data_IF_491060566198
#
_entry.id   IF_491060566198
#
_cell.length_a   1.000
_cell.length_b   1.000
_cell.length_c   1.000
_cell.angle_alpha   90.00
_cell.angle_beta   90.00
_cell.angle_gamma   90.00
#
_symmetry.space_group_name_H-M   'P 1'
#
loop_
_entity.id
_entity.type
_entity.pdbx_description
1 polymer ?
#
# COMPACT_ATOMS: atom_id res chain seq x y z
N UNK A 1 13.50 17.43 27.14
CA UNK A 1 13.15 18.04 25.27
C UNK A 1 11.83 17.35 25.11
N UNK A 2 11.08 18.11 24.28
CA UNK A 2 9.71 18.11 23.89
C UNK A 2 9.70 17.06 22.59
N UNK A 3 8.94 16.06 23.03
CA UNK A 3 9.13 14.52 22.00
C UNK A 3 8.02 15.40 20.36
N UNK A 4 7.49 16.31 20.61
CA UNK A 4 6.59 16.88 19.53
C UNK A 4 7.70 17.31 18.95
N UNK A 5 8.59 18.43 19.09
CA UNK A 5 9.48 18.92 18.97
C UNK A 5 10.55 18.27 17.79
N UNK A 6 10.76 16.92 18.12
CA UNK A 6 11.85 16.15 17.63
C UNK A 6 10.93 15.50 16.23
N UNK A 7 9.73 15.24 16.75
CA UNK A 7 8.49 14.72 15.56
C UNK A 7 8.64 15.57 14.34
N UNK A 8 8.52 17.25 14.54
CA UNK A 8 8.32 18.03 13.65
C UNK A 8 9.69 18.36 12.85
N UNK A 9 10.71 17.88 13.68
CA UNK A 9 12.24 18.16 12.86
C UNK A 9 12.16 17.23 11.97
N UNK A 10 11.97 15.87 12.08
CA UNK A 10 11.96 14.74 11.39
C UNK A 10 11.15 14.86 10.21
N UNK A 11 9.84 14.78 10.61
CA UNK A 11 8.89 15.74 9.09
C UNK A 11 9.33 16.86 8.75
N UNK A 12 10.23 17.77 9.20
CA UNK A 12 10.76 18.62 8.19
C UNK A 12 11.88 18.03 7.19
N UNK A 13 12.62 17.51 7.90
CA UNK A 13 13.76 16.92 7.03
C UNK A 13 13.31 15.93 6.14
N UNK A 14 12.23 15.15 6.34
CA UNK A 14 11.98 14.22 4.94
C UNK A 14 10.81 14.53 4.72
N UNK A 15 10.25 16.16 4.45
CA UNK A 15 9.36 16.82 4.11
C UNK A 15 8.86 16.27 2.42
N UNK A 16 10.30 15.88 1.90
CA UNK A 16 10.02 16.00 0.40
C UNK A 16 10.07 14.47 -0.22
N UNK A 17 10.50 13.35 0.67
CA UNK A 17 10.01 12.28 0.67
C UNK A 17 8.27 11.99 0.81
N UNK A 18 8.31 12.47 2.24
CA UNK A 18 6.64 12.39 2.66
C UNK A 18 5.76 13.33 1.31
N UNK A 19 6.03 14.34 1.04
CA UNK A 19 4.75 15.22 0.04
C UNK A 19 4.75 14.29 -0.95
N UNK A 20 6.12 13.22 -1.46
CA UNK A 20 6.43 12.47 -2.85
C UNK A 20 5.45 11.25 -2.61
N UNK A 21 5.33 10.35 -1.47
CA UNK A 21 4.74 9.52 -1.21
C UNK A 21 3.08 9.26 -1.32
N UNK A 22 2.89 10.60 -0.70
CA UNK A 22 1.60 11.25 -0.06
C UNK A 22 1.36 11.57 -1.93
N UNK A 23 1.56 11.76 -2.51
CA UNK A 23 1.03 12.24 -3.98
C UNK A 23 0.72 11.07 -4.79
N UNK A 24 2.07 10.13 -4.64
CA UNK A 24 2.05 9.11 -5.40
C UNK A 24 0.68 7.99 -4.63
N UNK A 25 0.44 7.75 -3.49
CA UNK A 25 -0.84 7.10 -3.02
C UNK A 25 -2.21 8.07 -3.12
N UNK A 26 -2.41 9.43 -3.80
CA UNK A 26 -3.31 10.15 -3.86
C UNK A 26 -3.40 10.38 -5.36
N UNK A 27 -2.91 9.63 -5.88
CA UNK A 27 -2.95 9.86 -7.31
C UNK A 27 -4.42 9.39 -7.89
N UNK A 28 -5.53 10.52 -8.39
CA UNK A 28 -6.49 10.35 -8.71
C UNK A 28 -6.91 11.24 -9.96
N UNK A 29 -6.03 10.95 -11.35
CA UNK A 29 -5.70 12.00 -12.49
C UNK A 29 -5.81 11.12 -13.35
N UNK A 30 -6.23 11.22 -14.42
CA UNK A 30 -6.09 10.53 -15.61
C UNK A 30 -5.05 11.70 -16.64
N UNK A 31 -4.40 12.65 -16.36
CA UNK A 31 -3.85 13.80 -17.52
C UNK A 31 -2.27 13.55 -17.06
N UNK A 32 -1.96 13.10 -18.02
CA UNK A 32 -0.82 12.35 -18.27
C UNK A 32 0.50 13.93 -18.22
N UNK A 33 0.11 15.17 -17.68
CA UNK A 33 0.90 15.75 -17.01
C UNK A 33 0.98 15.68 -16.30
N UNK A 34 0.03 16.05 -15.23
CA UNK A 34 0.18 15.06 -13.87
C UNK A 34 0.79 14.08 -13.31
N UNK A 35 0.98 12.92 -14.03
CA UNK A 35 1.27 12.08 -13.96
C UNK A 35 3.02 12.12 -14.35
N UNK A 36 3.51 12.90 -15.14
CA UNK A 36 4.97 13.06 -15.34
C UNK A 36 5.53 14.07 -14.54
N UNK A 37 4.58 14.50 -13.53
CA UNK A 37 5.07 16.05 -12.52
C UNK A 37 5.37 14.65 -11.77
N UNK A 38 4.54 13.76 -10.86
CA UNK A 38 4.93 13.13 -9.95
C UNK A 38 5.83 11.96 -10.66
N UNK A 39 6.26 11.42 -11.59
CA UNK A 39 7.19 10.75 -11.92
C UNK A 39 8.76 11.86 -12.01
N UNK A 40 8.73 12.70 -12.16
CA UNK A 40 9.93 14.00 -11.85
C UNK A 40 10.01 13.75 -10.05
N UNK A 41 8.58 14.10 -9.35
CA UNK A 41 8.92 14.26 -8.23
C UNK A 41 10.04 12.85 -7.40
N UNK A 42 9.39 11.66 -7.80
CA UNK A 42 9.93 10.38 -7.83
C UNK A 42 11.18 10.55 -7.55
N UNK A 43 11.71 10.86 -9.09
CA UNK A 43 13.45 10.30 -9.58
C UNK A 43 13.89 11.36 -8.53
N UNK A 44 13.13 12.53 -8.86
CA UNK A 44 14.47 13.87 -7.71
C UNK A 44 14.39 13.36 -6.45
N UNK A 45 13.23 13.10 -5.78
CA UNK A 45 13.05 13.08 -4.14
C UNK A 45 13.71 11.83 -3.57
N UNK A 46 13.35 10.84 -4.58
CA UNK A 46 13.13 9.39 -3.74
C UNK A 46 14.96 8.65 -4.57
N UNK A 47 14.47 8.90 -5.74
CA UNK A 47 15.67 8.02 -6.71
C UNK A 47 17.51 8.53 -6.78
N UNK A 48 17.29 10.08 -6.97
CA UNK A 48 18.73 11.04 -6.84
C UNK A 48 19.10 11.20 -5.83
N UNK A 49 17.87 10.88 -4.42
CA UNK A 49 18.72 11.01 -3.13
C UNK A 49 18.68 9.73 -2.06
N UNK A 50 18.88 8.64 -2.82
CA UNK A 50 18.55 7.66 -2.96
C UNK A 50 17.96 6.98 -1.65
N UNK A 51 16.54 7.50 -1.63
CA UNK A 51 15.84 7.21 -0.31
C UNK A 51 14.91 6.48 -0.81
N UNK A 52 14.74 5.99 -1.80
CA UNK A 52 14.14 4.79 -2.49
C UNK A 52 14.75 4.10 -3.89
N UNK A 53 14.34 2.59 -3.93
CA UNK A 53 14.77 2.35 -5.68
C UNK A 53 13.56 2.28 -6.42
N UNK A 54 13.74 1.86 -7.77
CA UNK A 54 12.71 1.83 -8.31
C UNK A 54 12.15 0.87 -8.35
N UNK A 55 12.61 -0.38 -7.66
CA UNK A 55 12.10 -2.01 -7.25
C UNK A 55 10.95 -1.50 -6.50
N UNK A 56 10.92 -0.86 -5.03
CA UNK A 56 10.28 -0.23 -4.15
C UNK A 56 9.44 0.33 -4.82
N UNK A 57 9.12 1.54 -5.53
CA UNK A 57 8.12 2.58 -5.62
C UNK A 57 6.98 1.47 -6.93
N UNK A 58 7.79 0.40 -7.81
CA UNK A 58 7.03 -0.34 -8.56
C UNK A 58 6.06 -1.55 -7.49
N UNK A 59 6.46 -1.65 -6.50
CA UNK A 59 6.07 -2.50 -5.48
C UNK A 59 4.64 -1.93 -5.41
N UNK A 60 4.69 -0.53 -4.48
CA UNK A 60 4.07 0.44 -4.13
C UNK A 60 2.73 0.49 -5.03
N UNK A 61 3.11 0.85 -6.38
CA UNK A 61 2.62 1.29 -7.26
C UNK A 61 1.49 -0.35 -7.63
N UNK A 62 2.31 -1.16 -7.74
CA UNK A 62 1.54 -2.10 -7.76
C UNK A 62 0.23 -3.05 -6.78
N UNK A 63 1.11 -2.58 -5.47
CA UNK A 63 -0.24 -2.92 -4.38
C UNK A 63 -0.98 -1.84 -4.38
N UNK A 64 -1.17 0.00 -4.64
CA UNK A 64 -2.23 0.31 -4.42
C UNK A 64 -3.31 0.63 -5.69
N UNK A 65 -2.94 -0.08 -6.84
CA UNK A 65 -3.88 -0.06 -7.87
C UNK A 65 -5.34 -1.00 -7.64
N UNK A 66 -5.10 -1.91 -6.68
CA UNK A 66 -6.11 -2.94 -6.01
C UNK A 66 -7.07 -2.18 -5.35
N UNK A 67 -6.85 -0.60 -4.79
CA UNK A 67 -7.58 0.07 -4.18
C UNK A 67 -8.25 0.85 -4.61
N UNK A 68 -6.90 1.22 -5.89
CA UNK A 68 -7.58 2.79 -6.27
C UNK A 68 -7.55 2.24 -7.87
N UNK A 69 -8.03 1.59 -8.23
CA UNK A 69 -8.09 0.45 -9.48
C UNK A 69 -8.92 1.49 -10.56
N UNK A 70 -10.11 2.49 -10.42
CA UNK A 70 -10.13 3.44 -11.29
C UNK A 70 -9.55 4.34 -12.02
N UNK A 71 -8.39 4.17 -11.86
CA UNK A 71 -6.59 5.45 -11.92
C UNK A 71 -5.86 4.17 -12.53
N UNK A 72 -6.34 2.97 -12.51
CA UNK A 72 -5.17 1.40 -12.58
C UNK A 72 -4.35 2.25 -14.21
N UNK A 73 -5.21 2.78 -15.03
CA UNK A 73 -4.08 2.94 -16.18
C UNK A 73 -2.89 4.12 -16.18
N UNK A 74 -3.38 5.50 -15.28
CA UNK A 74 -2.64 6.24 -14.49
C UNK A 74 -1.26 5.38 -13.82
N UNK A 75 -1.65 4.84 -13.12
CA UNK A 75 -0.28 3.78 -12.50
C UNK A 75 0.29 3.29 -12.93
N UNK A 76 -0.20 2.08 -13.90
CA UNK A 76 0.03 1.62 -14.91
C UNK A 76 0.93 2.54 -15.84
N UNK A 77 0.62 3.81 -16.22
CA UNK A 77 1.36 4.58 -17.49
C UNK A 77 2.82 5.01 -16.27
N UNK A 78 2.81 4.94 -15.02
CA UNK A 78 3.53 5.63 -14.27
C UNK A 78 4.58 4.83 -14.04
N UNK A 79 4.18 3.18 -13.85
CA UNK A 79 5.23 2.19 -13.63
C UNK A 79 6.09 1.95 -14.89
N UNK A 80 5.29 2.24 -16.33
CA UNK A 80 5.80 2.67 -17.70
C UNK A 80 6.93 2.95 -17.43
N UNK A 81 7.03 4.77 -16.75
CA UNK A 81 8.09 5.34 -16.65
C UNK A 81 9.34 5.01 -16.37
N UNK A 82 9.08 4.43 -15.28
CA UNK A 82 10.03 4.21 -14.02
C UNK A 82 10.62 2.59 -14.57
N UNK A 83 9.77 1.94 -15.55
CA UNK A 83 10.21 0.65 -15.84
C UNK A 83 11.25 0.52 -17.03
N UNK A 84 10.73 1.17 -18.24
CA UNK A 84 11.36 1.95 -19.44
C UNK A 84 12.60 2.56 -18.86
N UNK A 85 13.20 3.46 -18.05
CA UNK A 85 14.12 4.71 -17.41
C UNK A 85 15.13 3.82 -16.61
N UNK A 86 14.61 2.64 -15.87
CA UNK A 86 15.50 1.96 -14.90
C UNK A 86 15.76 0.71 -15.05
N UNK A 87 14.74 0.20 -15.83
CA UNK A 87 15.02 -1.10 -15.95
C UNK A 87 15.39 -2.38 -14.43
N UNK A 88 14.32 -2.18 -13.68
CA UNK A 88 14.70 -2.88 -12.27
C UNK A 88 14.62 -4.49 -12.52
N UNK A 89 15.26 -5.09 -11.83
CA UNK A 89 15.38 -6.74 -12.28
C UNK A 89 14.08 -7.46 -11.36
N UNK A 90 13.78 -8.37 -11.90
CA UNK A 90 12.55 -9.20 -11.82
C UNK A 90 12.80 -10.08 -10.32
N UNK A 91 12.40 -9.14 -9.07
CA UNK A 91 12.82 -10.08 -8.10
C UNK A 91 11.86 -9.27 -7.11
N UNK A 92 10.59 -8.85 -7.44
CA UNK A 92 9.57 -8.72 -6.16
C UNK A 92 8.42 -9.14 -6.86
N UNK A 93 7.80 -9.33 -5.22
CA UNK A 93 6.35 -10.22 -5.58
C UNK A 93 5.48 -8.98 -6.18
N UNK A 94 4.92 -9.28 -7.20
CA UNK A 94 3.30 -8.21 -7.53
C UNK A 94 2.84 -8.78 -7.49
N UNK A 95 0.92 -8.20 -7.36
CA UNK A 95 -0.32 -8.80 -7.28
C UNK A 95 0.05 -9.53 -8.63
N UNK A 96 -0.81 -10.78 -8.83
CA UNK A 96 -0.77 -11.33 -9.84
C UNK A 96 -1.50 -10.57 -10.93
N UNK A 97 -2.10 -10.10 -10.65
CA UNK A 97 -3.20 -9.12 -11.97
C UNK A 97 -2.02 -7.97 -12.56
N UNK A 98 -1.32 -7.36 -11.85
CA UNK A 98 -0.18 -6.00 -11.74
C UNK A 98 0.87 -7.14 -13.06
N UNK A 99 1.11 -8.31 -12.63
CA UNK A 99 2.32 -9.09 -13.31
C UNK A 99 1.65 -9.29 -14.57
N UNK A 100 0.45 -10.09 -14.63
CA UNK A 100 -0.19 -10.33 -15.52
C UNK A 100 0.03 -9.68 -16.67
N UNK A 101 -0.39 -8.18 -16.70
CA UNK A 101 -0.29 -6.87 -17.43
C UNK A 101 1.40 -6.45 -17.91
N UNK A 102 2.16 -6.81 -16.83
CA UNK A 102 3.54 -6.30 -17.65
C UNK A 102 3.89 -7.75 -18.03
N UNK A 103 3.32 -8.70 -17.95
CA UNK A 103 3.49 -10.15 -19.11
C UNK A 103 3.12 -9.79 -20.52
N UNK A 104 1.93 -9.02 -20.84
CA UNK A 104 1.27 -8.84 -21.64
C UNK A 104 2.19 -7.59 -22.54
N UNK A 105 2.51 -6.71 -21.93
CA UNK A 105 3.36 -5.19 -22.25
C UNK A 105 4.80 -5.87 -22.61
N UNK A 106 5.67 -6.71 -21.91
CA UNK A 106 6.89 -6.58 -21.73
C UNK A 106 7.26 -7.91 -21.87
N UNK A 107 6.67 -9.40 -21.91
CA UNK A 107 6.54 -10.53 -22.46
C UNK A 107 7.86 -10.99 -20.88
N UNK A 108 7.84 -10.22 -19.55
CA UNK A 108 8.08 -10.33 -18.58
C UNK A 108 7.57 -10.90 -17.42
N UNK A 109 7.82 -12.01 -16.52
CA UNK A 109 7.15 -12.18 -15.56
C UNK A 109 8.14 -11.64 -14.28
N UNK A 110 7.64 -11.20 -13.17
CA UNK A 110 8.28 -10.96 -11.87
C UNK A 110 8.37 -11.82 -10.81
N UNK A 111 7.05 -12.46 -10.54
CA UNK A 111 6.59 -13.31 -9.73
C UNK A 111 5.96 -14.61 -10.56
N UNK A 112 7.10 -15.77 -10.72
CA UNK A 112 6.66 -17.11 -11.13
C UNK A 112 5.41 -17.60 -10.61
N UNK A 113 4.78 -17.61 -9.35
CA UNK A 113 3.51 -17.87 -9.19
C UNK A 113 2.68 -17.56 -9.57
N UNK A 114 2.72 -16.19 -10.27
CA UNK A 114 1.81 -15.46 -11.40
C UNK A 114 1.11 -15.68 -12.17
N UNK A 115 1.66 -16.83 -12.55
CA UNK A 115 1.77 -17.42 -14.07
C UNK A 115 0.76 -18.59 -14.41
N UNK A 116 0.50 -19.22 -13.10
CA UNK A 116 -0.62 -19.84 -12.61
C UNK A 116 -2.34 -19.08 -12.91
N UNK A 117 -2.41 -17.70 -12.62
CA UNK A 117 -3.56 -16.66 -12.86
C UNK A 117 -3.99 -16.58 -14.30
N UNK A 118 -2.82 -16.32 -15.09
CA UNK A 118 -2.71 -15.53 -16.74
C UNK A 118 -4.11 -16.33 -17.72
N UNK A 119 -4.13 -17.45 -17.61
CA UNK A 119 -5.26 -17.72 -18.63
C UNK A 119 -6.14 -17.28 -18.16
N UNK A 120 -6.75 -16.95 -17.01
CA UNK A 120 -8.22 -16.95 -15.90
C UNK A 120 -8.49 -15.30 -16.24
N UNK A 121 -6.99 -14.72 -16.72
CA UNK A 121 -7.73 -13.02 -16.28
C UNK A 121 -7.41 -12.99 -17.87
N UNK A 122 -6.86 -13.77 -18.96
CA UNK A 122 -7.04 -13.44 -20.55
C UNK A 122 -8.41 -14.12 -20.76
N UNK A 123 -8.73 -15.34 -19.85
CA UNK A 123 -10.41 -15.69 -20.70
C UNK A 123 -11.56 -14.74 -19.40
N UNK A 124 -11.67 -14.04 -18.46
CA UNK A 124 -12.16 -12.54 -17.99
C UNK A 124 -11.93 -12.03 -18.35
N UNK A 125 -10.96 -11.56 -19.66
CA UNK A 125 -10.71 -10.42 -20.64
C UNK A 125 -10.21 -9.12 -19.63
N UNK A 126 -9.47 -9.43 -18.92
CA UNK A 126 -8.80 -8.17 -17.71
C UNK A 126 -8.26 -6.96 -18.42
N UNK A 127 -8.41 -5.55 -18.32
CA UNK A 127 -8.46 -4.66 -18.53
C UNK A 127 -7.68 -3.44 -18.29
N UNK A 128 -6.83 -2.95 -18.97
CA UNK A 128 -6.26 -1.31 -17.95
C UNK A 128 -7.71 -0.80 -17.72
N UNK A 129 -8.51 -0.41 -18.28
CA UNK A 129 -9.80 0.53 -18.39
C UNK A 129 -11.03 -0.44 -17.58
N UNK A 130 -10.44 -1.70 -16.12
CA UNK A 130 -10.92 -2.81 -15.31
C UNK A 130 -12.41 -2.78 -15.59
N UNK A 131 -13.14 -2.08 -15.91
CA UNK A 131 -14.56 -2.47 -16.28
C UNK A 131 -15.03 -2.45 -18.05
N UNK A 132 -15.46 -3.15 -18.37
CA UNK A 132 -16.51 -2.92 -19.69
C UNK A 132 -17.43 -1.85 -19.81
N UNK A 133 -16.83 -0.85 -20.49
CA UNK A 133 -18.42 0.30 -20.96
C UNK A 133 -19.78 -0.65 -20.60
N UNK A 134 -20.67 0.51 -19.84
CA UNK A 134 -22.06 -0.01 -19.90
C UNK A 134 -22.67 -2.06 -19.63
N UNK A 135 -21.47 -1.79 -18.03
CA UNK A 135 -22.11 -2.72 -17.14
C UNK A 135 -22.48 -1.71 -16.01
N UNK A 136 -22.82 -2.54 -14.97
CA UNK A 136 -23.44 -2.14 -13.60
C UNK A 136 -22.07 -1.72 -12.71
N UNK A 137 -21.17 -2.58 -12.70
CA UNK A 137 -19.59 -1.98 -12.36
C UNK A 137 -19.15 -0.53 -12.95
N UNK A 138 -19.48 -0.55 -14.32
CA UNK A 138 -18.53 0.54 -14.56
C UNK A 138 -19.63 1.75 -14.29
N UNK A 139 -21.40 2.20 -14.11
CA UNK A 139 -21.90 2.71 -13.62
C UNK A 139 -21.50 3.26 -12.22
N UNK A 140 -20.99 2.27 -11.52
CA UNK A 140 -21.01 2.42 -10.00
C UNK A 140 -19.36 3.41 -10.06
N UNK A 141 -18.39 2.67 -11.04
CA UNK A 141 -17.45 3.34 -10.81
C UNK A 141 -17.30 4.53 -11.41
N UNK A 142 -17.93 4.99 -12.26
CA UNK A 142 -18.06 6.92 -12.51
C UNK A 142 -19.18 7.04 -11.61
N UNK A 143 -19.88 6.93 -11.02
CA UNK A 143 -21.29 7.10 -9.73
C UNK A 143 -22.38 7.75 -10.49
N UNK A 144 -22.09 7.03 -11.83
CA UNK A 144 -23.48 7.04 -13.38
C UNK A 144 -24.83 6.22 -12.07
N UNK A 145 -25.27 6.78 -10.98
CA UNK A 145 -26.91 6.41 -10.48
C UNK A 145 -28.24 6.28 -11.30
N UNK A 146 -28.25 7.15 -12.95
CA UNK A 146 -29.38 6.67 -14.22
C UNK A 146 -28.99 4.97 -14.72
N UNK A 147 -27.80 5.00 -15.08
CA UNK A 147 -27.11 3.89 -15.81
C UNK A 147 -27.32 2.55 -14.63
N UNK A 148 -27.08 2.53 -13.27
CA UNK A 148 -27.19 2.00 -12.14
C UNK A 148 -28.75 1.64 -12.12
N UNK A 149 -29.31 3.10 -12.24
CA UNK A 149 -30.37 2.22 -11.81
C UNK A 149 -31.52 1.65 -13.05
N UNK A 150 -31.02 2.01 -14.23
CA UNK A 150 -31.75 1.08 -15.45
C UNK A 150 -31.28 -0.54 -15.29
N UNK A 151 -30.21 -0.50 -14.38
CA UNK A 151 -29.55 -2.26 -14.51
C UNK A 151 -30.34 -2.62 -13.34
N UNK A 152 -30.92 -2.41 -12.31
CA UNK A 152 -31.46 -2.62 -11.08
C UNK A 152 -32.95 -2.66 -11.47
N UNK A 153 -33.40 -2.06 -12.48
CA UNK A 153 -34.81 -2.60 -12.66
C UNK A 153 -34.98 -3.47 -13.77
N UNK A 154 -34.14 -4.25 -14.07
CA UNK A 154 -33.81 -5.59 -14.47
C UNK A 154 -34.62 -6.48 -14.00
N UNK A 155 -35.78 -7.58 -14.00
CA UNK A 155 -36.28 -8.42 -13.46
C UNK A 155 -35.65 -9.41 -13.03
N UNK A 156 -33.94 -10.19 -13.19
CA UNK A 156 -32.70 -10.79 -13.05
C UNK A 156 -31.93 -10.22 -12.52
N UNK A 157 -31.84 -8.75 -11.89
CA UNK A 157 -31.36 -8.25 -11.08
C UNK A 157 -31.01 -8.96 -9.38
N UNK A 158 -29.70 -8.92 -9.09
CA UNK A 158 -29.67 -9.68 -7.41
C UNK A 158 -29.11 -8.98 -6.82
N UNK A 159 -29.63 -7.96 -6.25
CA UNK A 159 -29.39 -7.41 -5.00
C UNK A 159 -28.05 -7.45 -4.09
N UNK A 160 -27.68 -8.85 -3.85
CA UNK A 160 -26.97 -9.50 -3.09
C UNK A 160 -25.50 -10.01 -4.07
N UNK A 161 -25.93 -9.74 -5.57
CA UNK A 161 -24.64 -10.37 -5.81
C UNK A 161 -23.28 -9.80 -5.96
N UNK A 162 -22.54 -10.77 -5.97
CA UNK A 162 -21.31 -10.49 -5.02
C UNK A 162 -20.02 -10.25 -6.47
N UNK A 163 -19.07 -9.08 -6.46
CA UNK A 163 -18.29 -8.90 -7.11
C UNK A 163 -16.76 -9.76 -7.14
N UNK A 164 -16.32 -10.60 -8.06
CA UNK A 164 -14.83 -11.38 -7.58
C UNK A 164 -14.08 -10.39 -8.71
N UNK A 165 -13.02 -9.95 -8.32
CA UNK A 165 -12.23 -9.33 -9.35
C UNK A 165 -10.63 -9.43 -8.60
N UNK A 166 -9.57 -9.72 -9.59
CA UNK A 166 -8.18 -9.80 -8.62
C UNK A 166 -8.10 -7.86 -9.16
N UNK A 167 -8.33 -7.41 -9.80
CA UNK A 167 -8.19 -5.69 -9.57
C UNK A 167 -8.98 -4.98 -8.73
N UNK A 168 -9.87 -5.52 -7.26
CA UNK A 168 -10.09 -5.37 -6.38
C UNK A 168 -9.21 -5.91 -4.92
N UNK A 169 -10.01 -5.30 -4.17
CA UNK A 169 -9.70 -5.55 -2.67
C UNK A 169 -10.67 -7.00 -2.35
N UNK A 170 -10.05 -7.71 -1.87
CA UNK A 170 -10.61 -9.24 -1.46
C UNK A 170 -11.43 -10.00 -2.97
N UNK A 171 -10.73 -10.53 -3.44
CA UNK A 171 -11.03 -11.46 -4.78
C UNK A 171 -11.47 -12.72 -4.36
N UNK A 172 -11.30 -12.97 -3.37
CA UNK A 172 -11.52 -14.46 -2.71
C UNK A 172 -13.30 -14.21 -2.33
N UNK A 173 -13.57 -13.84 -1.36
CA UNK A 173 -14.57 -13.86 -0.51
C UNK A 173 -15.86 -12.26 -1.54
N UNK A 174 -15.09 -11.73 -2.83
CA UNK A 174 -16.41 -10.98 -3.40
C UNK A 174 -16.58 -9.62 -2.66
N UNK A 175 -16.70 -8.53 -3.22
CA UNK A 175 -17.27 -7.35 -2.82
C UNK A 175 -19.19 -6.92 -3.36
N UNK A 176 -20.22 -6.68 -2.45
CA UNK A 176 -21.39 -6.24 -2.46
C UNK A 176 -21.32 -4.56 -3.22
N UNK A 177 -22.10 -4.97 -4.13
CA UNK A 177 -22.41 -3.19 -4.76
C UNK A 177 -21.83 -2.20 -3.76
N UNK A 178 -22.62 -2.60 -2.89
CA UNK A 178 -21.88 -1.48 -1.32
C UNK A 178 -20.58 -0.62 -1.56
N UNK A 179 -20.37 -1.63 -1.12
CA UNK A 179 -18.62 -2.08 -0.99
C UNK A 179 -17.98 -1.49 -2.00
N UNK A 180 -18.43 -2.02 -3.52
CA UNK A 180 -17.68 -1.18 -4.77
C UNK A 180 -17.64 0.43 -4.65
N UNK A 181 -19.21 0.46 -4.02
CA UNK A 181 -19.09 2.30 -4.58
C UNK A 181 -18.19 2.69 -3.15
N UNK A 182 -17.98 2.28 -1.99
CA UNK A 182 -17.19 2.74 -1.17
C UNK A 182 -15.68 2.69 -1.75
N UNK A 183 -15.17 1.58 -2.26
CA UNK A 183 -13.90 1.82 -2.96
C UNK A 183 -13.99 3.23 -4.41
N UNK A 184 -14.82 3.16 -4.94
CA UNK A 184 -14.98 4.29 -5.77
C UNK A 184 -15.14 5.87 -5.52
N UNK A 185 -15.83 5.85 -4.22
CA UNK A 185 -16.12 7.12 -3.65
C UNK A 185 -17.47 7.45 -4.75
N UNK A 186 -18.16 6.31 -5.11
CA UNK A 186 -19.50 6.21 -5.01
C UNK A 186 -20.79 6.94 -4.79
N UNK A 187 -21.16 8.47 -4.46
CA UNK A 187 -21.76 8.42 -3.46
C UNK A 187 -23.22 8.82 -3.90
N UNK A 188 -23.24 8.75 -5.02
CA UNK A 188 -24.94 8.82 -5.50
C UNK A 188 -25.49 7.38 -5.64
N UNK A 189 -24.54 6.35 -6.00
CA UNK A 189 -24.74 5.26 -6.18
C UNK A 189 -24.97 3.99 -5.05
N UNK A 190 -24.32 4.68 -4.06
CA UNK A 190 -23.97 4.76 -2.54
C UNK A 190 -25.33 4.98 -1.88
N UNK A 191 -25.97 6.01 -2.40
CA UNK A 191 -26.94 6.46 -1.56
C UNK A 191 -28.54 5.72 -2.18
N UNK A 192 -28.23 5.46 -3.22
CA UNK A 192 -29.03 4.92 -3.84
C UNK A 192 -29.64 3.54 -3.71
N UNK A 193 -28.37 2.82 -3.93
CA UNK A 193 -28.27 1.40 -3.37
C UNK A 193 -29.05 1.08 -1.70
N UNK A 194 -28.68 1.89 -0.52
CA UNK A 194 -29.03 1.98 0.76
C UNK A 194 -30.82 2.52 0.85
N UNK A 195 -31.22 3.56 -0.18
CA UNK A 195 -32.36 3.99 -0.26
C UNK A 195 -33.33 3.14 -0.75
N UNK A 196 -32.72 2.47 -2.06
CA UNK A 196 -33.74 1.75 -2.56
C UNK A 196 -34.03 0.15 -2.12
N UNK A 197 -32.69 -0.21 -1.55
CA UNK A 197 -32.37 -1.98 -1.72
C UNK A 197 -32.68 -2.49 -0.29
N UNK A 198 -32.25 -1.47 0.64
CA UNK A 198 -31.85 -1.38 1.86
C UNK A 198 -30.79 -2.05 2.21
N UNK A 199 -29.77 -1.68 1.06
CA UNK A 199 -28.54 -2.21 1.38
C UNK A 199 -27.76 -2.08 2.85
N UNK A 200 -27.47 -3.14 3.49
CA UNK A 200 -26.40 -3.07 4.64
C UNK A 200 -25.28 -2.73 4.45
N UNK A 201 -25.27 -1.68 5.20
CA UNK A 201 -23.59 -0.94 5.37
C UNK A 201 -22.66 -2.07 6.31
N UNK A 202 -21.97 -2.28 5.58
CA UNK A 202 -20.95 -3.41 6.17
C UNK A 202 -19.67 -2.56 6.84
N UNK A 203 -18.83 -3.58 7.91
CA UNK A 203 -17.36 -2.82 8.14
C UNK A 203 -16.69 -2.63 7.19
N UNK A 204 -16.61 -3.33 6.41
CA UNK A 204 -15.84 -3.53 4.64
C UNK A 204 -16.19 -1.90 4.16
N UNK A 205 -17.74 -1.32 4.18
CA UNK A 205 -18.00 -0.59 3.68
C UNK A 205 -17.40 0.85 4.46
N UNK A 206 -17.03 0.57 5.94
CA UNK A 206 -16.26 1.34 6.80
C UNK A 206 -14.85 1.62 6.03
N UNK A 207 -14.74 0.53 6.41
CA UNK A 207 -12.92 0.44 5.55
C UNK A 207 -12.53 0.78 4.35
N UNK A 208 -13.55 0.70 3.35
CA UNK A 208 -13.06 1.04 2.29
C UNK A 208 -13.50 2.90 2.00
N UNK A 209 -13.93 3.05 2.87
CA UNK A 209 -14.47 4.26 3.14
C UNK A 209 -13.18 5.59 2.89
N UNK A 210 -12.58 4.81 4.39
CA UNK A 210 -11.40 5.40 4.88
C UNK A 210 -10.15 5.47 3.50
N UNK A 211 -10.14 3.85 2.84
CA UNK A 211 -8.74 4.13 1.71
C UNK A 211 -9.19 5.04 0.73
N UNK A 212 -10.64 5.26 0.11
CA UNK A 212 -11.05 5.93 -1.00
C UNK A 212 -11.31 7.96 -0.58
N UNK A 213 -11.12 8.08 0.84
CA UNK A 213 -11.19 9.40 1.11
C UNK A 213 -12.42 9.81 1.17
N UNK A 214 -13.49 9.45 0.81
CA UNK A 214 -14.75 9.90 0.35
C UNK A 214 -15.31 9.97 2.44
N UNK A 215 -15.40 11.23 2.70
CA UNK A 215 -15.79 11.68 3.80
C UNK A 215 -17.64 11.97 3.73
N UNK A 216 -17.89 11.75 2.85
CA UNK A 216 -19.58 11.48 2.90
C UNK A 216 -19.60 10.36 3.23
N UNK A 217 -19.40 9.24 2.26
CA UNK A 217 -19.45 7.99 2.37
C UNK A 217 -19.34 7.14 4.10
N UNK A 218 -17.65 7.94 4.13
CA UNK A 218 -17.33 7.67 5.78
C UNK A 218 -18.50 8.33 6.93
N UNK A 219 -18.44 8.99 6.93
CA UNK A 219 -20.27 9.71 7.82
C UNK A 219 -20.83 8.85 7.77
N UNK A 220 -21.68 8.39 6.55
CA UNK A 220 -22.59 7.56 6.39
C UNK A 220 -22.79 6.39 7.13
N UNK A 221 -21.07 5.13 6.85
CA UNK A 221 -21.02 4.76 7.68
C UNK A 221 -20.86 4.36 8.99
N UNK A 222 -20.34 5.48 9.45
CA UNK A 222 -20.05 5.79 11.23
C UNK A 222 -21.43 5.71 11.96
N UNK A 223 -22.49 6.23 11.03
CA UNK A 223 -23.70 6.12 11.35
C UNK A 223 -24.20 4.65 12.54
N UNK A 224 -24.05 3.74 11.14
CA UNK A 224 -24.10 2.73 11.90
C UNK A 224 -23.09 1.63 12.24
N UNK A 225 -21.97 1.80 11.82
CA UNK A 225 -20.56 0.70 12.02
C UNK A 225 -19.22 1.57 13.02
N UNK A 226 -18.97 0.84 14.16
CA UNK A 226 -17.77 1.37 14.68
C UNK A 226 -16.55 1.01 14.27
N UNK A 227 -15.52 1.85 14.01
CA UNK A 227 -13.69 1.87 13.74
C UNK A 227 -13.86 0.70 14.21
N UNK A 228 -12.94 -0.10 14.00
CA UNK A 228 -11.92 -1.46 14.72
C UNK A 228 -10.46 -0.95 13.69
N UNK A 229 -9.69 -1.84 14.54
CA UNK A 229 -7.88 -1.95 13.65
C UNK A 229 -7.91 -2.13 12.19
N UNK A 230 -9.10 -2.67 11.66
CA UNK A 230 -8.71 -2.65 9.84
C UNK A 230 -8.93 -1.31 9.28
N UNK A 231 -9.85 -0.41 10.41
CA UNK A 231 -9.64 1.06 9.72
C UNK A 231 -8.74 1.71 9.61
N UNK A 232 -7.95 1.36 10.86
CA UNK A 232 -6.74 2.32 10.90
C UNK A 232 -5.63 1.55 9.68
N UNK A 233 -5.59 0.68 9.13
CA UNK A 233 -5.10 -0.23 8.32
C UNK A 233 -5.40 0.87 6.97
N UNK A 234 -6.82 1.01 6.76
CA UNK A 234 -6.92 1.52 5.55
C UNK A 234 -6.18 3.15 6.00
N UNK A 235 -6.73 3.42 6.51
CA UNK A 235 -6.48 5.21 7.02
C UNK A 235 -5.18 4.76 6.98
N UNK A 236 -4.05 4.69 7.22
CA UNK A 236 -3.07 4.94 6.83
C UNK A 236 -2.34 4.28 5.40
N UNK A 237 -2.99 3.17 5.00
CA UNK A 237 -3.07 2.85 3.47
C UNK A 237 -3.41 4.19 2.71
N UNK A 238 -4.70 5.21 3.11
CA UNK A 238 -4.75 6.38 2.21
C UNK A 238 -4.13 7.61 1.99
N UNK A 239 -2.92 7.50 3.06
CA UNK A 239 -1.84 8.23 3.50
C UNK A 239 -2.74 9.50 4.03
N UNK A 240 -4.13 9.40 4.73
CA UNK A 240 -4.96 10.61 5.36
C UNK A 240 -4.63 10.57 6.64
N UNK A 241 -3.30 11.66 7.07
CA UNK A 241 -3.35 11.78 8.61
C UNK A 241 -4.46 12.40 9.51
N UNK A 242 -5.52 12.96 9.07
CA UNK A 242 -6.54 13.12 9.57
C UNK A 242 -7.61 12.06 9.91
N UNK A 243 -7.43 11.00 9.42
CA UNK A 243 -8.24 9.58 9.46
C UNK A 243 -7.33 9.38 10.61
N UNK A 244 -6.23 9.16 10.29
CA UNK A 244 -5.01 8.39 11.38
C UNK A 244 -5.38 8.89 12.65
N UNK A 245 -5.44 10.64 12.14
CA UNK A 245 -5.84 11.18 13.89
C UNK A 245 -6.78 11.70 14.65
N UNK A 246 -8.35 10.68 13.36
CA UNK A 246 -9.36 10.99 14.13
C UNK A 246 -9.39 9.42 15.00
N UNK A 247 -9.31 8.33 14.31
CA UNK A 247 -8.82 7.30 14.66
C UNK A 247 -8.61 6.82 16.13
N UNK A 248 -6.68 7.62 16.04
CA UNK A 248 -6.64 7.42 17.61
C UNK A 248 -7.63 8.85 18.65
N UNK A 249 -8.02 9.50 18.47
CA UNK A 249 -8.75 10.74 19.21
C UNK A 249 -9.99 10.44 19.36
N UNK A 250 -10.77 10.33 18.83
CA UNK A 250 -12.19 9.81 19.02
C UNK A 250 -12.30 8.43 19.43
N UNK A 251 -11.90 7.04 18.86
CA UNK A 251 -12.15 5.79 19.18
C UNK A 251 -10.65 4.98 19.56
N UNK A 252 -9.44 5.81 20.11
CA UNK A 252 -8.75 5.33 20.66
C UNK A 252 -7.99 4.12 20.14
N UNK A 253 -7.92 4.01 18.49
CA UNK A 253 -7.46 2.64 18.24
C UNK A 253 -6.03 2.84 17.99
N UNK A 254 -4.83 2.52 18.21
CA UNK A 254 -3.68 2.28 18.08
C UNK A 254 -3.07 2.15 16.86
N UNK A 255 -1.69 2.77 16.17
CA UNK A 255 -1.18 2.92 14.99
C UNK A 255 -0.67 1.85 15.00
N UNK A 256 -1.02 1.19 13.48
CA UNK A 256 -0.40 -0.20 13.10
C UNK A 256 0.97 -0.39 12.46
N UNK A 257 2.61 -0.08 13.36
CA UNK A 257 3.45 0.21 12.79
C UNK A 257 3.94 -1.06 11.62
N UNK A 258 3.18 -1.70 11.21
CA UNK A 258 3.45 -2.88 9.82
C UNK A 258 2.88 -2.38 8.78
N UNK A 259 1.78 -1.88 8.94
CA UNK A 259 1.07 -0.71 7.81
C UNK A 259 1.82 0.65 7.50
N UNK A 260 2.19 0.90 8.44
CA UNK A 260 3.25 2.27 8.54
C UNK A 260 4.39 1.97 7.35
N UNK A 261 5.18 0.76 8.18
CA UNK A 261 6.26 0.34 6.89
C UNK A 261 6.02 -0.34 5.91
N UNK A 262 5.07 -0.67 5.80
CA UNK A 262 4.75 -1.67 3.88
C UNK A 262 4.27 -0.25 3.49
N UNK A 263 3.45 0.44 3.52
CA UNK A 263 3.21 1.66 3.08
C UNK A 263 3.87 3.06 2.90
N UNK A 264 4.73 2.47 3.42
CA UNK A 264 6.01 3.90 3.41
C UNK A 264 5.46 5.30 4.19
N UNK A 265 4.05 5.10 4.74
CA UNK A 265 3.76 6.16 5.45
C UNK A 265 4.59 6.38 7.37
N UNK A 266 5.79 7.73 6.08
CA UNK A 266 6.37 8.20 7.41
C UNK A 266 5.62 8.72 8.51
N UNK A 267 4.76 9.85 8.40
CA UNK A 267 3.95 10.50 8.99
C UNK A 267 3.52 9.49 10.45
N UNK A 268 2.37 8.67 9.90
CA UNK A 268 1.69 8.03 10.64
C UNK A 268 3.22 6.95 11.56
N UNK A 269 4.29 6.46 11.25
CA UNK A 269 5.03 5.82 12.07
C UNK A 269 5.50 7.32 12.98
N UNK A 270 5.92 8.35 12.81
CA UNK A 270 6.13 9.76 13.59
C UNK A 270 5.06 10.06 14.72
N UNK A 271 3.97 10.17 14.00
CA UNK A 271 2.99 9.58 14.91
C UNK A 271 2.61 8.87 16.19
N UNK A 272 2.86 7.76 15.91
CA UNK A 272 3.20 6.67 16.61
C UNK A 272 3.98 6.85 17.65
N UNK A 273 5.30 7.39 17.17
CA UNK A 273 6.41 7.34 18.35
C UNK A 273 6.32 8.22 18.89
N UNK A 274 5.45 9.43 18.69
CA UNK A 274 4.98 10.85 19.76
C UNK A 274 4.09 10.41 20.58
N UNK A 275 3.03 9.72 20.03
CA UNK A 275 2.11 8.89 21.25
C UNK A 275 2.59 8.36 22.38
N UNK A 276 3.70 7.34 21.91
CA UNK A 276 4.27 6.15 22.78
C UNK A 276 5.29 6.18 23.30
N UNK A 277 6.30 6.46 22.72
CA UNK A 277 7.53 6.99 23.04
C UNK A 277 8.55 5.66 22.90
N UNK A 278 8.18 5.19 22.25
CA UNK A 278 8.73 3.28 21.85
C UNK A 278 9.61 3.06 21.15
N UNK A 279 10.75 3.98 21.36
CA UNK A 279 11.97 3.67 20.60
C UNK A 279 12.07 2.37 20.15
N UNK A 280 12.05 1.31 20.86
CA UNK A 280 12.36 0.21 20.28
C UNK A 280 11.49 -0.33 19.23
N UNK A 281 10.49 -0.17 19.40
CA UNK A 281 9.39 -0.96 18.11
C UNK A 281 9.70 0.47 16.90
N UNK A 282 10.02 1.65 16.95
CA UNK A 282 10.17 2.32 15.65
C UNK A 282 10.99 2.30 15.53
N UNK A 283 12.28 2.39 16.22
CA UNK A 283 13.90 1.35 15.11
C UNK A 283 13.53 0.32 14.30
N UNK A 284 12.49 -0.87 14.85
CA UNK A 284 12.23 -1.87 14.16
C UNK A 284 11.48 -1.51 12.75
N UNK A 285 10.37 -0.95 12.52
CA UNK A 285 9.97 -0.40 11.65
C UNK A 285 10.59 0.63 10.61
N UNK A 286 11.34 1.70 11.24
CA UNK A 286 12.20 2.54 10.54
C UNK A 286 12.80 2.00 8.95
N UNK A 287 13.53 0.22 9.57
CA UNK A 287 13.74 0.04 8.53
C UNK A 287 13.42 -0.06 7.11
N UNK A 288 12.04 -0.60 6.91
CA UNK A 288 10.80 -0.59 5.83
C UNK A 288 11.12 0.69 4.84
N UNK A 289 11.65 1.96 5.43
CA UNK A 289 11.64 3.10 4.91
C UNK A 289 12.61 3.21 3.80
N UNK A 290 13.91 2.68 3.94
CA UNK A 290 14.99 2.54 3.36
C UNK A 290 15.74 3.93 3.43
N UNK A 291 15.48 4.51 4.77
CA UNK A 291 16.45 5.60 5.26
C UNK A 291 17.32 5.35 6.24
N UNK A 292 18.68 5.01 6.19
CA UNK A 292 19.69 4.68 7.17
C UNK A 292 20.01 5.90 8.29
N UNK A 293 19.58 7.12 7.82
CA UNK A 293 19.78 7.97 9.06
C UNK A 293 18.43 8.44 9.99
N UNK A 294 17.11 7.47 9.71
CA UNK A 294 16.26 7.48 10.40
C UNK A 294 16.24 5.98 11.16
N UNK A 295 17.09 5.29 10.83
CA UNK A 295 17.38 3.68 12.01
C UNK A 295 18.60 4.70 12.63
N UNK A 296 19.71 5.45 12.29
CA UNK A 296 20.51 6.20 12.94
C UNK A 296 20.05 7.25 14.17
N UNK A 297 18.74 7.63 13.59
CA UNK A 297 17.92 8.28 14.80
C UNK A 297 17.62 7.31 15.96
N UNK A 298 16.88 6.30 15.94
CA UNK A 298 16.53 5.45 16.74
C UNK A 298 17.47 5.11 17.38
N UNK A 299 18.63 4.60 16.94
CA UNK A 299 20.12 4.07 17.81
C UNK A 299 20.43 5.03 18.55
N UNK A 300 20.68 6.36 18.06
CA UNK A 300 21.13 7.46 18.89
C UNK A 300 20.27 7.44 20.02
N UNK A 301 18.95 7.36 20.28
CA UNK A 301 17.88 7.50 21.34
C UNK A 301 17.99 6.09 22.13
N UNK A 302 18.74 5.24 21.69
CA UNK A 302 19.14 4.15 22.92
C UNK A 302 18.55 2.73 21.93
N UNK A 303 17.45 2.83 21.30
CA UNK A 303 17.16 1.58 20.52
C UNK A 303 18.56 0.32 20.76
N UNK A 304 17.89 -0.80 21.28
CA UNK A 304 19.49 -2.01 20.78
C UNK A 304 19.18 -2.42 18.94
N UNK A 305 20.29 -2.50 18.75
CA UNK A 305 20.73 -2.74 16.89
C UNK A 305 19.55 -4.15 16.84
N UNK A 306 19.34 -5.26 17.82
CA UNK A 306 19.13 -6.79 17.75
C UNK A 306 17.29 -6.17 18.26
N UNK A 307 17.11 -4.83 18.65
CA UNK A 307 15.42 -5.45 19.46
C UNK A 307 14.53 -5.91 18.09
N UNK A 308 13.68 -6.39 19.06
CA UNK A 308 12.70 -7.23 18.25
C UNK A 308 11.19 -7.11 18.61
N UNK A 309 9.94 -7.03 17.57
CA UNK A 309 8.73 -6.52 18.10
C UNK A 309 8.43 -8.27 16.71
N UNK A 310 7.67 -9.22 17.90
CA UNK A 310 7.44 -10.46 17.25
C UNK A 310 7.84 -11.19 16.70
N UNK A 311 9.41 -11.02 17.38
CA UNK A 311 10.69 -12.23 16.88
C UNK A 311 11.15 -11.67 15.83
N UNK A 312 10.99 -10.34 15.17
CA UNK A 312 11.40 -9.67 13.59
C UNK A 312 12.40 -8.59 14.62
N UNK A 313 13.72 -8.26 14.12
CA UNK A 313 14.51 -7.22 14.07
C UNK A 313 14.22 -6.43 12.92
N UNK A 314 14.91 -5.28 12.73
CA UNK A 314 15.23 -4.62 11.95
C UNK A 314 15.75 -4.80 10.97
N UNK A 315 16.85 -5.64 11.06
CA UNK A 315 17.82 -6.50 9.95
C UNK A 315 16.49 -7.63 9.16
N UNK A 316 15.94 -8.40 9.99
CA UNK A 316 14.29 -9.26 9.33
C UNK A 316 13.46 -8.18 8.20
N UNK A 317 13.18 -7.37 8.47
CA UNK A 317 12.37 -6.24 7.86
C UNK A 317 13.08 -5.67 6.75
N UNK A 318 14.26 -5.50 6.69
CA UNK A 318 14.72 -4.97 5.65
C UNK A 318 15.66 -5.86 4.82
N UNK A 319 15.38 -7.34 5.21
CA UNK A 319 15.79 -8.42 5.00
C UNK A 319 14.47 -8.70 3.40
N UNK A 320 13.30 -9.00 4.80
CA UNK A 320 12.26 -9.11 3.56
C UNK A 320 11.93 -8.22 2.05
N UNK A 321 11.98 -7.21 2.72
CA UNK A 321 11.75 -5.77 1.14
C UNK A 321 13.24 -5.84 0.44
N UNK A 322 13.95 -7.03 0.41
CA UNK A 322 14.95 -6.66 -0.33
C UNK A 322 15.63 -5.12 -0.06
N UNK A 323 16.02 -4.21 1.49
CA UNK A 323 16.66 -2.87 1.30
C UNK A 323 18.26 -3.32 1.67
N UNK A 324 19.36 -3.80 0.61
CA UNK A 324 20.33 -3.83 1.01
C UNK A 324 21.06 -3.08 1.37
N UNK A 325 20.77 -2.02 1.49
CA UNK A 325 21.43 -0.29 1.94
C UNK A 325 21.19 -0.48 3.31
N UNK A 326 20.15 -0.74 3.78
CA UNK A 326 19.58 -0.68 5.16
C UNK A 326 20.29 -2.26 5.60
N UNK A 327 20.47 -2.63 5.20
CA UNK A 327 21.13 -4.70 5.60
C UNK A 327 22.51 -3.91 5.73
N UNK A 328 23.63 -3.91 5.10
CA UNK A 328 24.56 -3.19 4.98
C UNK A 328 24.77 -2.19 6.02
N UNK A 329 23.89 -1.40 6.19
CA UNK A 329 23.85 -0.32 7.47
C UNK A 329 23.90 -1.19 9.01
N UNK A 330 22.96 -1.96 9.09
CA UNK A 330 22.32 -2.88 10.42
C UNK A 330 23.72 -3.69 10.37
N UNK A 331 24.68 -4.40 9.87
CA UNK A 331 25.21 -5.10 10.05
C UNK A 331 26.53 -4.44 10.09
N UNK A 332 26.91 -2.86 9.21
CA UNK A 332 27.90 -1.75 9.90
C UNK A 332 27.97 -1.28 11.45
N UNK A 333 26.39 -2.04 12.05
CA UNK A 333 26.16 -1.08 13.42
C UNK A 333 26.19 -2.36 14.30
N UNK A 334 26.42 -3.53 13.76
CA UNK A 334 26.58 -4.84 14.59
C UNK A 334 25.55 -5.63 14.70
N UNK A 335 24.22 -5.38 14.09
CA UNK A 335 23.28 -6.89 14.03
C UNK A 335 23.93 -7.45 13.82
N UNK A 336 23.40 -8.57 14.74
CA UNK A 336 23.39 -10.34 14.00
C UNK A 336 23.13 -11.14 13.28
N UNK A 337 23.48 -11.20 12.27
CA UNK A 337 23.30 -11.48 10.68
C UNK A 337 22.58 -13.13 11.58
N UNK A 338 23.16 -13.77 12.49
CA UNK A 338 22.89 -15.65 12.95
C UNK A 338 22.14 -15.42 14.00
N UNK A 339 21.18 -14.57 14.85
CA UNK A 339 20.87 -14.56 15.83
C UNK A 339 19.40 -15.78 16.31
N UNK A 340 19.73 -16.56 14.66
CA UNK A 340 18.00 -17.13 15.10
C UNK A 340 18.36 -18.43 14.13
N UNK A 341 19.12 -19.16 14.05
CA UNK A 341 19.34 -20.98 13.05
C UNK A 341 19.62 -20.59 11.54
N UNK A 342 20.50 -19.40 11.35
CA UNK A 342 20.19 -19.21 9.68
C UNK A 342 18.45 -18.35 8.97
N UNK A 343 17.87 -17.52 9.87
CA UNK A 343 16.72 -17.31 9.73
C UNK A 343 16.45 -16.01 8.67
N UNK A 344 17.89 -15.40 8.71
CA UNK A 344 18.15 -14.22 8.38
C UNK A 344 17.87 -14.61 6.68
N UNK A 345 18.87 -15.68 5.91
CA UNK A 345 19.09 -15.97 4.85
C UNK A 345 18.25 -16.83 4.32
N UNK A 346 17.24 -17.00 5.18
CA UNK A 346 15.71 -18.10 5.02
C UNK A 346 14.71 -17.26 4.77
N UNK A 347 14.23 -15.96 5.09
CA UNK A 347 14.12 -14.76 5.21
C UNK A 347 13.99 -14.33 3.94
N UNK A 348 15.74 -13.70 3.18
CA UNK A 348 15.59 -13.72 2.10
C UNK A 348 15.75 -14.68 1.34
N UNK A 349 15.47 -15.58 1.08
CA UNK A 349 15.08 -16.61 0.49
C UNK A 349 13.54 -16.93 0.32
N UNK A 350 12.89 -17.11 1.16
CA UNK A 350 10.90 -16.55 1.00
C UNK A 350 10.82 -16.04 0.30
N UNK A 351 11.68 -14.73 0.69
CA UNK A 351 11.05 -13.39 -0.23
C UNK A 351 11.76 -12.97 -2.06
N UNK A 352 12.48 -13.98 -2.24
CA UNK A 352 13.40 -13.87 -2.99
C UNK A 352 14.42 -12.19 -3.00
N UNK A 353 14.32 -11.91 -1.91
CA UNK A 353 15.37 -10.67 -1.50
C UNK A 353 17.16 -11.09 -2.16
N UNK A 354 17.19 -11.34 -3.32
CA UNK A 354 18.62 -11.74 -3.73
C UNK A 354 19.69 -10.63 -3.41
N UNK A 355 19.31 -9.60 -3.94
CA UNK A 355 20.48 -8.55 -3.49
C UNK A 355 20.75 -8.56 -2.03
N UNK A 356 20.28 -8.45 -0.92
CA UNK A 356 20.07 -8.72 0.20
C UNK A 356 20.94 -10.33 0.38
N UNK A 357 20.52 -11.24 0.31
CA UNK A 357 21.30 -12.67 0.14
C UNK A 357 22.38 -12.63 -0.45
N UNK A 358 22.91 -12.10 -1.46
CA UNK A 358 24.27 -11.81 -1.68
C UNK A 358 25.16 -11.17 -0.73
N UNK A 359 24.53 -10.20 0.08
CA UNK A 359 25.01 -9.70 0.96
C UNK A 359 25.36 -9.73 2.31
N UNK A 360 24.53 -10.90 2.83
CA UNK A 360 24.57 -11.72 3.62
C UNK A 360 25.26 -13.11 3.80
N UNK A 361 25.78 -13.24 2.35
CA UNK A 361 26.38 -14.71 1.93
C UNK A 361 28.27 -14.06 2.12
N UNK A 362 28.12 -12.70 1.59
CA UNK A 362 29.03 -12.42 1.84
C UNK A 362 29.80 -11.58 3.23
N UNK A 363 29.23 -11.44 4.13
CA UNK A 363 29.36 -11.03 5.53
C UNK A 363 29.34 -12.45 6.54
N UNK A 364 29.29 -13.75 5.75
CA UNK A 364 29.22 -15.26 6.31
C UNK A 364 28.28 -15.62 7.25
N UNK A 365 27.00 -15.35 6.74
CA UNK A 365 26.17 -15.92 7.19
C UNK A 365 26.00 -17.48 7.32
N UNK A 366 25.69 -18.17 8.07
CA UNK A 366 25.51 -19.65 7.79
C UNK A 366 24.54 -19.95 7.22
N UNK A 367 24.58 -20.98 5.97
CA UNK A 367 23.78 -21.17 4.83
C UNK A 367 22.98 -22.89 5.63
#
# INVERSE_FOLDING_TARGET
MDQKAHTEELISKYKDYIATIDALYKLKTRNEDEIDQLFKMIKTNLFDTNLSTPKMIIQQIAGITSCCCHYFKSYWTLFKKIYEEYHPTPSITLSPVFDYFVYKEYGIVFDERSKMMFEEFESNKYSLDVHEENTIYWAIMNDDVKSLTAFTDAKSFDKNQKFYSYMYPDPINGLSLLEVCCIHSSIECFKFLTTKFEAQVTSKCLQYAFISGSQEILNECLKSQKPNAECMLFAIYSHNMDFVNLLIKEYGIQIDLESCGTMLNLQALLAYYEQTNDIFKCFVYSAYFNIPSLCEYFLSLGAKIDSKNNDHTALHAATSNNLKEIVEFLISKGANINEEDGTCLHTAAWFNSNDVAEVLISHGVDV
#
